data_IF_242208648520
#
_entry.id   IF_242208648520
#
_cell.length_a   1.000
_cell.length_b   1.000
_cell.length_c   1.000
_cell.angle_alpha   90.00
_cell.angle_beta   90.00
_cell.angle_gamma   90.00
#
_symmetry.space_group_name_H-M   'P 1'
#
loop_
_entity.id
_entity.type
_entity.pdbx_description
1 polymer ?
#
# COMPACT_ATOMS: atom_id res chain seq x y z
N UNK A 1 -24.19 13.22 7.36
CA UNK A 1 -22.71 13.44 7.97
C UNK A 1 -23.14 13.71 9.55
N UNK A 2 -22.37 13.31 10.11
CA UNK A 2 -22.01 13.21 11.75
C UNK A 2 -21.42 14.56 11.99
N UNK A 3 -21.86 15.01 13.29
CA UNK A 3 -20.64 15.78 13.82
C UNK A 3 -19.90 15.17 15.09
N UNK A 4 -18.72 15.24 15.13
CA UNK A 4 -17.62 14.24 16.07
C UNK A 4 -16.85 15.82 16.33
N UNK A 5 -17.07 15.14 17.98
CA UNK A 5 -15.76 15.59 18.93
C UNK A 5 -14.95 15.06 19.17
N UNK A 6 -13.92 15.66 18.87
CA UNK A 6 -12.29 15.04 19.59
C UNK A 6 -11.84 15.88 19.96
N UNK A 7 -10.67 15.20 20.79
CA UNK A 7 -9.83 15.26 21.45
C UNK A 7 -8.37 15.08 21.04
N UNK A 8 -7.61 15.84 20.69
CA UNK A 8 -6.10 15.79 20.10
C UNK A 8 -5.38 16.12 20.90
N UNK A 9 -4.23 15.94 21.56
CA UNK A 9 -2.92 16.75 22.10
C UNK A 9 -3.81 17.62 23.38
N UNK A 10 -4.86 17.52 23.88
CA UNK A 10 -5.59 17.90 24.87
C UNK A 10 -6.08 19.10 24.40
N UNK A 11 -6.40 19.07 23.04
CA UNK A 11 -7.74 20.32 22.29
C UNK A 11 -8.83 19.74 22.08
N UNK A 12 -9.53 20.51 21.86
CA UNK A 12 -11.05 19.52 21.26
C UNK A 12 -10.81 20.34 19.86
N UNK A 13 -11.52 19.37 19.21
CA UNK A 13 -11.73 19.45 18.03
C UNK A 13 -13.06 18.82 17.72
N UNK A 14 -14.01 19.86 16.64
CA UNK A 14 -15.14 19.03 16.73
C UNK A 14 -15.27 19.51 14.92
N UNK A 15 -15.45 18.01 14.23
CA UNK A 15 -15.25 17.88 12.74
C UNK A 15 -16.45 17.06 12.01
N UNK A 16 -16.96 17.42 10.86
CA UNK A 16 -17.58 16.83 10.12
C UNK A 16 -17.56 15.44 9.75
N UNK A 17 -17.94 13.83 9.79
CA UNK A 17 -17.27 12.88 9.24
C UNK A 17 -18.73 12.30 8.58
N UNK A 18 -18.50 11.55 7.62
CA UNK A 18 -19.18 10.84 6.66
C UNK A 18 -20.22 9.86 7.87
N UNK A 19 -21.46 9.12 7.68
CA UNK A 19 -22.03 8.47 8.56
C UNK A 19 -21.81 7.57 8.26
N UNK A 20 -21.19 6.35 9.01
CA UNK A 20 -20.42 4.80 9.82
C UNK A 20 -18.96 5.10 9.98
N UNK A 21 -18.20 6.83 9.66
CA UNK A 21 -16.73 6.73 9.65
C UNK A 21 -16.50 7.18 10.73
N UNK A 22 -17.39 7.07 11.96
CA UNK A 22 -17.22 7.78 13.35
C UNK A 22 -15.55 7.08 14.12
N UNK A 23 -16.35 5.71 14.20
CA UNK A 23 -15.08 4.97 14.94
C UNK A 23 -13.90 4.88 13.86
N UNK A 24 -13.42 5.53 12.63
CA UNK A 24 -12.07 5.19 12.01
C UNK A 24 -11.62 6.44 12.46
N UNK A 25 -12.18 7.58 12.11
CA UNK A 25 -11.80 8.96 12.95
C UNK A 25 -11.30 9.15 13.94
N UNK A 26 -12.29 8.73 15.21
CA UNK A 26 -11.42 8.76 16.37
C UNK A 26 -10.41 7.62 16.81
N UNK A 27 -10.39 6.26 15.99
CA UNK A 27 -8.97 5.76 15.99
C UNK A 27 -7.58 6.84 15.10
N UNK A 28 -8.06 7.71 14.17
CA UNK A 28 -6.98 8.18 14.22
C UNK A 28 -6.55 9.43 15.22
N UNK A 29 -7.41 9.90 15.26
CA UNK A 29 -7.20 10.98 16.59
C UNK A 29 -6.44 10.77 17.60
N UNK A 30 -6.99 9.71 17.92
CA UNK A 30 -6.26 8.63 19.48
C UNK A 30 -4.70 8.21 18.53
N UNK A 31 -4.59 7.87 17.86
CA UNK A 31 -3.21 7.73 17.27
C UNK A 31 -2.11 9.07 16.81
N UNK A 32 -3.11 10.00 16.51
CA UNK A 32 -2.75 11.52 16.07
C UNK A 32 -1.97 11.99 17.76
N UNK A 33 -3.10 11.61 18.77
CA UNK A 33 -2.55 12.28 19.83
C UNK A 33 -1.03 11.40 20.82
N UNK A 34 -1.40 10.35 20.44
CA UNK A 34 0.05 9.44 20.94
C UNK A 34 1.35 10.05 19.98
N UNK A 35 1.34 10.44 18.45
CA UNK A 35 2.28 10.74 18.07
C UNK A 35 2.65 12.24 18.10
N UNK A 36 1.72 12.81 18.71
CA UNK A 36 2.37 14.22 19.00
C UNK A 36 3.11 14.76 20.48
N UNK A 37 2.07 13.17 21.41
CA UNK A 37 3.18 13.34 22.06
C UNK A 37 4.31 12.27 22.63
N UNK A 38 4.63 11.39 21.22
CA UNK A 38 5.89 11.38 21.53
C UNK A 38 6.91 12.27 20.70
N UNK A 39 6.20 13.50 19.88
CA UNK A 39 6.92 14.29 19.37
C UNK A 39 7.39 15.32 20.58
N UNK A 40 6.52 15.60 21.59
CA UNK A 40 6.91 16.65 22.61
C UNK A 40 7.89 15.74 23.51
N UNK A 41 7.95 14.31 23.59
CA UNK A 41 9.28 14.06 24.12
C UNK A 41 9.99 14.45 23.83
N UNK A 42 10.49 14.30 22.34
CA UNK A 42 11.86 14.49 21.90
C UNK A 42 11.91 15.90 21.15
N UNK A 43 11.01 16.86 21.48
CA UNK A 43 11.57 18.13 21.35
C UNK A 43 10.57 18.75 22.08
N UNK A 44 10.86 18.85 23.80
CA UNK A 44 10.70 19.73 24.78
C UNK A 44 10.58 21.17 24.64
N UNK A 45 11.28 21.95 24.11
CA UNK A 45 11.44 23.11 24.18
C UNK A 45 10.66 23.51 22.56
N UNK A 46 9.89 22.89 22.00
CA UNK A 46 9.25 23.40 20.71
C UNK A 46 8.44 23.82 21.21
N UNK A 47 7.63 24.96 20.60
CA UNK A 47 6.14 25.26 20.93
C UNK A 47 5.22 24.41 20.47
N UNK A 48 3.62 24.44 20.90
CA UNK A 48 2.63 23.30 20.41
C UNK A 48 2.35 23.55 18.59
N UNK A 49 2.79 25.26 18.05
CA UNK A 49 2.62 25.41 16.74
C UNK A 49 4.03 24.59 16.08
N UNK A 50 4.55 24.51 16.49
CA UNK A 50 5.63 24.16 16.46
C UNK A 50 5.93 22.34 15.94
N UNK A 51 5.22 21.40 17.31
CA UNK A 51 5.40 20.40 17.43
C UNK A 51 4.11 19.84 16.34
N UNK A 52 3.18 20.84 16.20
CA UNK A 52 2.02 20.45 15.10
C UNK A 52 2.01 20.68 13.80
N UNK A 53 3.50 21.58 13.22
CA UNK A 53 3.83 21.63 12.10
C UNK A 53 5.04 20.33 11.54
N UNK A 54 5.89 19.51 12.35
CA UNK A 54 6.69 18.72 12.42
C UNK A 54 5.54 17.42 12.36
N UNK A 55 4.65 17.37 13.57
CA UNK A 55 3.93 16.37 13.08
C UNK A 55 3.30 16.18 11.39
N UNK A 56 2.79 17.36 11.35
CA UNK A 56 2.38 17.74 9.41
C UNK A 56 3.00 17.43 8.78
N UNK A 57 4.55 17.25 9.03
CA UNK A 57 5.74 17.56 7.87
C UNK A 57 6.24 16.25 8.10
N UNK A 58 6.13 15.00 9.56
CA UNK A 58 6.41 13.85 9.75
C UNK A 58 5.25 13.21 8.61
N UNK A 59 4.31 13.13 8.43
CA UNK A 59 2.91 12.42 8.01
C UNK A 59 3.00 12.90 6.78
N UNK A 60 3.60 13.99 6.33
CA UNK A 60 3.40 14.26 4.90
C UNK A 60 4.99 13.13 4.22
N UNK A 61 5.54 13.28 4.86
CA UNK A 61 6.91 12.42 4.59
C UNK A 61 6.22 11.11 4.71
N UNK A 62 6.17 10.29 5.86
CA UNK A 62 5.40 9.04 5.91
C UNK A 62 4.45 9.02 4.71
N UNK A 63 3.37 9.47 4.43
CA UNK A 63 2.83 9.35 3.36
C UNK A 63 3.12 9.28 1.69
N UNK A 64 4.37 10.00 1.57
CA UNK A 64 5.45 9.91 0.65
C UNK A 64 6.08 9.12 0.30
N UNK A 65 6.73 8.38 1.16
CA UNK A 65 7.09 6.78 1.57
C UNK A 65 6.33 5.90 0.97
N UNK A 66 5.40 5.56 1.91
CA UNK A 66 3.96 4.66 1.53
C UNK A 66 3.73 4.56 -0.09
N UNK A 67 3.56 6.24 -0.33
CA UNK A 67 3.25 6.06 -2.21
C UNK A 67 4.22 5.57 -2.95
N UNK A 68 5.61 6.13 -2.11
CA UNK A 68 6.57 5.79 -3.37
C UNK A 68 6.60 3.97 -2.95
N UNK A 69 6.94 3.35 -2.09
CA UNK A 69 6.62 1.67 -1.86
C UNK A 69 5.90 1.36 -2.65
N UNK A 70 4.56 1.79 -2.54
CA UNK A 70 3.25 1.39 -2.82
C UNK A 70 3.70 1.42 -5.00
N UNK A 71 3.94 2.40 -5.51
CA UNK A 71 4.47 2.45 -6.81
C UNK A 71 5.53 1.57 -7.45
N UNK A 72 6.74 1.10 -6.23
CA UNK A 72 7.27 0.34 -6.56
C UNK A 72 7.02 -1.26 -6.73
N UNK A 73 5.89 -1.40 -5.52
CA UNK A 73 5.14 -2.55 -5.79
C UNK A 73 4.15 -3.30 -6.85
N UNK A 74 3.67 -2.18 -7.21
CA UNK A 74 2.99 -2.06 -8.57
C UNK A 74 3.62 -2.43 -9.39
N UNK A 75 5.08 -1.53 -10.02
CA UNK A 75 5.90 -1.87 -10.79
C UNK A 75 6.43 -2.89 -11.01
N UNK A 76 6.77 -4.26 -9.26
CA UNK A 76 7.69 -4.96 -9.32
C UNK A 76 6.33 -5.93 -10.08
N UNK A 77 5.30 -5.79 -9.88
CA UNK A 77 3.81 -6.37 -9.81
C UNK A 77 3.60 -6.95 -11.40
N UNK A 78 3.77 -5.51 -11.90
CA UNK A 78 3.43 -5.66 -13.59
C UNK A 78 4.69 -6.44 -14.18
N UNK A 79 5.92 -5.76 -13.81
CA UNK A 79 7.01 -6.46 -14.13
C UNK A 79 6.60 -8.40 -14.29
N UNK A 80 6.71 -8.94 -12.94
CA UNK A 80 5.81 -10.69 -12.91
C UNK A 80 4.83 -10.91 -13.65
N UNK A 81 3.55 -9.75 -13.76
CA UNK A 81 2.66 -10.02 -14.99
C UNK A 81 3.30 -10.02 -16.31
N UNK A 82 3.95 -9.31 -16.58
CA UNK A 82 4.33 -9.19 -18.33
C UNK A 82 5.39 -10.98 -18.32
N UNK A 83 6.25 -10.61 -17.03
CA UNK A 83 7.42 -11.86 -17.14
C UNK A 83 6.27 -12.78 -17.29
N UNK A 84 5.23 -12.92 -16.64
CA UNK A 84 4.45 -14.41 -16.85
C UNK A 84 3.53 -14.40 -17.88
N UNK A 85 3.02 -13.35 -18.86
CA UNK A 85 2.59 -13.19 -19.89
C UNK A 85 3.51 -13.76 -21.28
N UNK A 86 4.70 -13.51 -21.04
CA UNK A 86 6.13 -14.24 -21.68
C UNK A 86 6.45 -15.71 -21.72
N UNK A 87 6.47 -15.66 -20.29
CA UNK A 87 6.47 -17.17 -20.04
C UNK A 87 5.29 -17.99 -20.67
N UNK A 88 3.90 -17.54 -20.14
CA UNK A 88 3.04 -18.40 -21.43
C UNK A 88 2.89 -18.48 -22.45
N UNK A 89 3.16 -17.25 -23.26
CA UNK A 89 3.63 -17.36 -24.68
C UNK A 89 4.77 -18.24 -24.90
N UNK A 90 5.94 -18.43 -24.34
CA UNK A 90 7.35 -19.26 -24.40
C UNK A 90 6.35 -20.69 -24.29
N UNK A 91 5.89 -20.60 -23.16
CA UNK A 91 4.93 -22.41 -22.42
C UNK A 91 4.59 -22.79 -24.09
N UNK A 92 2.98 -21.73 -24.63
CA UNK A 92 2.42 -22.60 -25.89
C UNK A 92 3.58 -22.32 -26.92
N UNK A 93 4.37 -21.97 -27.19
CA UNK A 93 5.13 -22.32 -27.95
C UNK A 93 6.26 -23.58 -27.92
N UNK A 94 6.27 -23.71 -26.33
CA UNK A 94 6.58 -25.31 -26.31
C UNK A 94 5.77 -25.99 -26.04
N UNK A 95 4.77 -25.93 -25.74
CA UNK A 95 3.40 -26.63 -25.98
C UNK A 95 3.59 -27.45 -27.62
N UNK A 96 3.44 -26.15 -28.30
CA UNK A 96 3.38 -26.60 -29.60
C UNK A 96 4.50 -27.25 -29.98
N UNK A 97 5.73 -27.50 -29.88
CA UNK A 97 6.69 -28.07 -30.12
C UNK A 97 6.80 -29.41 -29.49
N UNK A 98 6.51 -29.53 -28.46
CA UNK A 98 6.36 -31.05 -27.67
C UNK A 98 5.02 -31.66 -28.36
N UNK A 99 3.86 -31.28 -28.81
CA UNK A 99 2.89 -31.69 -29.23
C UNK A 99 3.62 -32.12 -30.65
N UNK A 100 4.27 -31.57 -31.47
CA UNK A 100 4.97 -32.33 -32.95
C UNK A 100 6.26 -32.77 -32.79
N UNK A 101 7.04 -32.75 -31.33
CA UNK A 101 7.73 -34.32 -31.43
C UNK A 101 6.72 -35.29 -30.84
N UNK A 102 5.84 -35.60 -30.11
CA UNK A 102 4.87 -36.64 -29.83
C UNK A 102 4.16 -37.30 -30.63
N UNK A 103 4.09 -36.11 -31.75
CA UNK A 103 3.23 -36.87 -32.89
C UNK A 103 3.96 -37.30 -33.81
N UNK A 104 5.40 -36.92 -34.04
CA UNK A 104 6.55 -37.49 -34.45
C UNK A 104 6.94 -38.97 -34.09
N UNK A 105 7.21 -38.75 -32.95
CA UNK A 105 7.25 -40.39 -31.69
C UNK A 105 6.37 -41.31 -32.27
N UNK A 106 4.90 -40.67 -31.72
CA UNK A 106 3.77 -41.64 -32.30
C UNK A 106 3.48 -42.26 -33.60
N UNK A 107 4.19 -41.84 -34.69
CA UNK A 107 4.17 -41.95 -35.86
C UNK A 107 5.45 -42.93 -36.09
N UNK A 108 6.25 -42.52 -35.41
CA UNK A 108 7.70 -44.10 -35.21
C UNK A 108 7.45 -45.31 -34.32
N UNK A 109 6.49 -44.70 -33.67
CA UNK A 109 5.92 -45.99 -32.86
C UNK A 109 4.93 -46.63 -33.27
N UNK A 110 3.55 -46.17 -34.21
CA UNK A 110 3.15 -46.83 -35.23
C UNK A 110 4.03 -47.59 -36.31
N UNK A 111 4.97 -46.69 -36.63
CA UNK A 111 5.28 -47.53 -37.78
C UNK A 111 6.33 -48.78 -37.48
N UNK A 112 6.50 -49.29 -36.32
CA UNK A 112 7.03 -50.41 -35.83
C UNK A 112 5.80 -51.34 -35.96
#
# INVERSE_FOLDING_TARGET
MAELDLVIARRPLTVRVDDGDEARIEALAHDLSAFISDLRAQARDASDSQILMLAALSLMDDREKARSEAKLMLQKYENKTNDMELMEQKMIHDDAQIAGLLDQLTAIVAGL
#
